data_IF_524634738177
#
_entry.id   IF_524634738177
#
_cell.length_a   1.000
_cell.length_b   1.000
_cell.length_c   1.000
_cell.angle_alpha   90.00
_cell.angle_beta   90.00
_cell.angle_gamma   90.00
#
_symmetry.space_group_name_H-M   'P 1'
#
loop_
_entity.id
_entity.type
_entity.pdbx_description
1 polymer ?
2 water ?
#
# COMPACT_ATOMS: atom_id res chain seq x y z
N UNK A 38 13.31 27.64 -6.17
CA UNK A 38 14.64 27.85 -6.79
C UNK A 38 15.70 27.64 -5.70
N UNK A 39 16.82 26.95 -5.97
CA UNK A 39 17.04 26.06 -7.11
C UNK A 39 16.76 24.61 -6.68
N UNK A 40 17.18 23.64 -7.49
CA UNK A 40 16.90 22.21 -7.23
C UNK A 40 17.20 21.92 -5.74
N UNK A 41 18.43 22.15 -5.28
CA UNK A 41 18.86 21.72 -3.92
C UNK A 41 18.34 22.55 -2.76
N UNK A 42 18.03 23.80 -3.04
CA UNK A 42 17.52 24.69 -2.02
C UNK A 42 16.08 24.28 -1.78
N UNK A 43 15.32 24.15 -2.86
CA UNK A 43 13.93 23.60 -2.82
C UNK A 43 13.86 22.29 -2.04
N UNK A 44 14.78 21.39 -2.37
CA UNK A 44 14.89 20.06 -1.74
C UNK A 44 15.15 20.17 -0.23
N UNK A 45 16.07 21.06 0.15
CA UNK A 45 16.32 21.36 1.58
C UNK A 45 15.04 21.80 2.25
N UNK A 46 14.36 22.74 1.60
CA UNK A 46 13.10 23.26 2.07
C UNK A 46 12.09 22.14 2.22
N UNK A 47 11.95 21.36 1.15
CA UNK A 47 11.03 20.18 1.07
C UNK A 47 11.10 19.25 2.23
N UNK A 48 12.33 18.95 2.64
CA UNK A 48 12.60 18.07 3.78
C UNK A 48 11.93 18.51 5.10
N UNK A 49 11.79 19.82 5.31
CA UNK A 49 11.24 20.32 6.59
C UNK A 49 9.75 20.45 6.54
N UNK A 50 9.21 20.57 5.34
CA UNK A 50 7.79 20.87 5.19
C UNK A 50 6.85 19.67 4.86
N UNK A 51 7.34 18.42 4.74
CA UNK A 51 6.46 17.36 4.27
C UNK A 51 5.90 16.46 5.37
N UNK A 52 6.20 16.75 6.64
CA UNK A 52 5.70 15.89 7.73
C UNK A 52 6.59 14.69 7.99
N UNK A 53 7.82 14.78 7.49
CA UNK A 53 8.84 13.72 7.58
C UNK A 53 9.21 13.45 9.07
N UNK A 54 9.31 12.17 9.48
CA UNK A 54 9.71 11.90 10.84
C UNK A 54 11.13 12.34 11.13
N UNK A 55 11.36 12.71 12.37
CA UNK A 55 12.60 13.33 12.83
C UNK A 55 13.89 12.56 12.47
N UNK A 56 13.88 11.25 12.68
CA UNK A 56 15.02 10.38 12.29
C UNK A 56 15.23 10.34 10.79
N UNK A 57 14.12 10.39 10.04
CA UNK A 57 14.21 10.29 8.62
C UNK A 57 14.76 11.60 8.07
N UNK A 58 14.28 12.70 8.59
CA UNK A 58 14.80 14.01 8.25
C UNK A 58 16.30 14.14 8.55
N UNK A 59 16.76 13.55 9.65
CA UNK A 59 18.19 13.59 9.98
C UNK A 59 19.02 12.85 8.94
N UNK A 60 18.53 11.66 8.60
CA UNK A 60 19.15 10.85 7.58
C UNK A 60 19.14 11.57 6.22
N UNK A 61 18.01 12.17 5.89
CA UNK A 61 17.92 12.94 4.65
C UNK A 61 18.90 14.14 4.58
N UNK A 62 19.07 14.88 5.68
CA UNK A 62 19.93 16.06 5.66
C UNK A 62 21.38 15.62 5.57
N UNK A 63 21.69 14.55 6.25
CA UNK A 63 23.00 13.96 6.15
C UNK A 63 23.25 13.58 4.72
N UNK A 64 22.27 12.99 4.02
CA UNK A 64 22.50 12.66 2.59
C UNK A 64 22.58 13.90 1.69
N UNK A 65 21.83 14.95 1.99
CA UNK A 65 21.91 16.14 1.17
C UNK A 65 23.28 16.79 1.34
N UNK A 66 23.72 16.88 2.58
CA UNK A 66 25.10 17.38 2.84
C UNK A 66 26.12 16.62 1.97
N UNK A 67 26.07 15.29 1.93
CA UNK A 67 27.02 14.53 1.12
C UNK A 67 26.86 14.77 -0.39
N UNK A 68 25.62 14.88 -0.82
CA UNK A 68 25.29 15.10 -2.23
C UNK A 68 25.90 16.42 -2.71
N UNK A 69 25.57 17.50 -1.99
CA UNK A 69 26.20 18.79 -2.23
C UNK A 69 27.72 18.71 -2.42
N UNK A 70 28.38 17.75 -1.80
CA UNK A 70 29.81 17.60 -1.99
C UNK A 70 30.29 16.77 -3.21
N UNK A 71 29.39 16.15 -4.00
CA UNK A 71 29.81 15.28 -5.13
C UNK A 71 29.90 15.99 -6.48
N UNK A 72 30.54 15.34 -7.44
CA UNK A 72 30.70 15.91 -8.80
C UNK A 72 29.34 15.80 -9.51
N UNK A 73 28.76 16.96 -9.76
CA UNK A 73 27.46 17.07 -10.40
C UNK A 73 27.38 16.23 -11.70
N UNK A 74 26.23 15.58 -11.88
CA UNK A 74 26.03 14.64 -12.98
C UNK A 74 26.82 13.33 -12.97
N UNK A 75 27.69 13.13 -11.97
CA UNK A 75 28.34 11.84 -11.74
C UNK A 75 27.29 10.75 -11.39
N UNK A 76 27.64 9.46 -11.56
CA UNK A 76 26.68 8.38 -11.20
C UNK A 76 26.32 8.34 -9.74
N UNK A 77 27.28 8.63 -8.87
CA UNK A 77 27.06 8.78 -7.43
C UNK A 77 26.07 9.88 -7.10
N UNK A 78 26.22 11.05 -7.74
CA UNK A 78 25.29 12.16 -7.46
C UNK A 78 23.88 11.86 -8.01
N UNK A 79 23.82 11.17 -9.17
CA UNK A 79 22.53 10.80 -9.73
C UNK A 79 21.80 9.86 -8.76
N UNK A 80 22.49 8.82 -8.28
CA UNK A 80 21.96 7.90 -7.25
C UNK A 80 21.49 8.65 -5.99
N UNK A 81 22.31 9.54 -5.49
CA UNK A 81 21.95 10.27 -4.26
C UNK A 81 20.73 11.20 -4.44
N UNK A 82 20.66 11.91 -5.55
CA UNK A 82 19.56 12.78 -5.83
C UNK A 82 18.27 12.00 -5.96
N UNK A 83 18.34 10.85 -6.61
CA UNK A 83 17.17 10.01 -6.83
C UNK A 83 16.61 9.54 -5.48
N UNK A 84 17.49 9.16 -4.59
CA UNK A 84 17.13 8.70 -3.23
C UNK A 84 16.41 9.81 -2.46
N UNK A 85 16.91 11.04 -2.55
CA UNK A 85 16.28 12.16 -1.85
C UNK A 85 14.94 12.59 -2.41
N UNK A 86 14.77 12.41 -3.74
CA UNK A 86 13.46 12.56 -4.36
C UNK A 86 12.49 11.57 -3.77
N UNK A 87 12.89 10.30 -3.68
CA UNK A 87 11.99 9.31 -3.10
C UNK A 87 11.56 9.71 -1.69
N UNK A 88 12.51 10.08 -0.85
CA UNK A 88 12.21 10.41 0.55
C UNK A 88 11.36 11.63 0.70
N UNK A 89 11.53 12.59 -0.18
CA UNK A 89 10.72 13.75 -0.10
C UNK A 89 9.38 13.64 -0.81
N UNK A 90 9.21 12.73 -1.78
CA UNK A 90 7.98 12.68 -2.54
C UNK A 90 7.04 11.57 -2.13
N UNK A 91 7.46 10.64 -1.25
CA UNK A 91 6.50 9.72 -0.68
C UNK A 91 5.73 10.51 0.38
N UNK A 92 4.44 10.22 0.52
CA UNK A 92 3.67 10.98 1.55
C UNK A 92 4.01 10.58 2.99
N UNK A 93 4.11 11.59 3.86
CA UNK A 93 4.42 11.36 5.26
C UNK A 93 3.23 11.69 6.17
N UNK A 94 2.54 12.78 5.93
CA UNK A 94 1.36 13.08 6.71
C UNK A 94 0.19 13.68 5.89
N UNK A 95 0.42 14.01 4.63
CA UNK A 95 -0.73 14.42 3.83
C UNK A 95 -1.73 13.25 3.71
N UNK A 96 -2.97 13.52 4.11
CA UNK A 96 -4.05 12.59 4.09
C UNK A 96 -5.24 13.26 3.41
N UNK A 97 -5.99 12.53 2.59
CA UNK A 97 -7.30 13.01 2.13
C UNK A 97 -8.33 12.96 3.26
N UNK A 98 -9.29 13.91 3.28
CA UNK A 98 -10.27 13.89 4.39
C UNK A 98 -10.97 12.51 4.58
N UNK A 99 -11.07 12.09 5.84
CA UNK A 99 -11.74 10.86 6.21
C UNK A 99 -13.29 11.03 6.06
N UNK A 100 -13.88 10.34 5.08
CA UNK A 100 -15.35 10.34 4.91
C UNK A 100 -15.95 8.94 4.74
N UNK A 101 -16.09 8.19 5.84
CA UNK A 101 -16.75 6.89 5.72
C UNK A 101 -18.11 6.96 6.31
N UNK A 102 -19.10 6.81 5.44
CA UNK A 102 -20.49 6.78 5.83
C UNK A 102 -21.15 5.58 5.10
N UNK A 103 -21.49 4.51 5.84
CA UNK A 103 -22.08 3.32 5.15
C UNK A 103 -23.39 3.54 4.31
N UNK A 104 -24.29 4.43 4.69
CA UNK A 104 -25.48 4.77 3.91
C UNK A 104 -25.17 5.44 2.50
N UNK A 105 -24.04 6.14 2.43
CA UNK A 105 -23.59 6.69 1.19
C UNK A 105 -22.95 5.56 0.43
N UNK A 106 -22.18 4.72 1.11
CA UNK A 106 -21.58 3.58 0.43
C UNK A 106 -22.62 2.69 -0.17
N UNK A 107 -23.76 2.56 0.49
CA UNK A 107 -24.81 1.73 -0.05
C UNK A 107 -25.34 2.24 -1.38
N UNK A 108 -25.53 3.55 -1.46
CA UNK A 108 -26.06 4.18 -2.62
C UNK A 108 -25.02 4.05 -3.76
N UNK A 109 -23.72 4.23 -3.46
CA UNK A 109 -22.67 4.08 -4.51
C UNK A 109 -22.59 2.68 -5.04
N UNK A 110 -22.66 1.69 -4.16
CA UNK A 110 -22.62 0.33 -4.62
C UNK A 110 -23.80 0.00 -5.55
N UNK A 111 -24.95 0.54 -5.24
CA UNK A 111 -26.12 0.33 -6.07
C UNK A 111 -26.04 0.99 -7.43
N UNK A 112 -25.37 2.14 -7.55
CA UNK A 112 -25.15 2.74 -8.86
C UNK A 112 -24.21 1.83 -9.69
N UNK A 113 -23.20 1.26 -9.04
CA UNK A 113 -22.11 0.65 -9.80
C UNK A 113 -22.33 -0.82 -10.11
N UNK A 114 -23.17 -1.52 -9.35
CA UNK A 114 -23.39 -2.95 -9.57
C UNK A 114 -24.84 -3.25 -9.51
N UNK A 115 -25.32 -4.13 -10.37
CA UNK A 115 -26.73 -4.43 -10.37
C UNK A 115 -27.04 -5.70 -9.54
N UNK A 116 -27.90 -5.61 -8.54
CA UNK A 116 -28.18 -6.81 -7.70
C UNK A 116 -27.08 -6.98 -6.62
N UNK A 117 -26.66 -8.22 -6.35
CA UNK A 117 -25.62 -8.60 -5.44
C UNK A 117 -25.87 -8.07 -4.07
N UNK A 118 -27.13 -8.08 -3.63
CA UNK A 118 -27.43 -7.53 -2.38
C UNK A 118 -26.70 -8.32 -1.22
N UNK A 119 -26.48 -9.61 -1.34
CA UNK A 119 -25.77 -10.34 -0.27
C UNK A 119 -24.32 -9.90 -0.11
N UNK A 120 -23.59 -9.89 -1.22
CA UNK A 120 -22.24 -9.32 -1.24
C UNK A 120 -22.18 -7.88 -0.71
N UNK A 121 -23.05 -7.04 -1.20
CA UNK A 121 -23.08 -5.66 -0.75
C UNK A 121 -23.35 -5.59 0.76
N UNK A 122 -24.23 -6.41 1.27
CA UNK A 122 -24.47 -6.34 2.72
C UNK A 122 -23.22 -6.78 3.51
N UNK A 123 -22.50 -7.81 3.06
CA UNK A 123 -21.24 -8.18 3.75
C UNK A 123 -20.19 -7.03 3.72
N UNK A 124 -20.12 -6.34 2.58
CA UNK A 124 -19.17 -5.24 2.44
C UNK A 124 -19.48 -4.10 3.43
N UNK A 125 -20.77 -3.73 3.49
CA UNK A 125 -21.18 -2.71 4.38
C UNK A 125 -20.92 -3.08 5.84
N UNK A 126 -21.15 -4.34 6.19
CA UNK A 126 -20.90 -4.85 7.55
C UNK A 126 -19.42 -4.74 7.88
N UNK A 127 -18.58 -5.19 6.97
CA UNK A 127 -17.12 -5.05 7.10
C UNK A 127 -16.68 -3.61 7.33
N UNK A 128 -17.16 -2.73 6.48
CA UNK A 128 -16.88 -1.29 6.61
C UNK A 128 -17.45 -0.67 7.84
N UNK A 129 -18.65 -1.06 8.23
CA UNK A 129 -19.22 -0.53 9.48
C UNK A 129 -18.31 -0.72 10.69
N UNK A 130 -17.80 -1.92 10.84
CA UNK A 130 -16.91 -2.30 11.93
C UNK A 130 -15.62 -1.45 11.93
N UNK A 131 -15.10 -1.11 10.75
CA UNK A 131 -14.04 -0.06 10.69
C UNK A 131 -14.51 1.39 10.95
N UNK A 132 -15.63 1.80 10.42
CA UNK A 132 -16.16 3.09 10.72
C UNK A 132 -16.29 3.28 12.26
N UNK A 133 -16.29 2.17 13.06
CA UNK A 133 -16.44 2.19 14.55
C UNK A 133 -15.31 1.59 15.38
N UNK A 134 -14.36 0.83 14.83
CA UNK A 134 -13.54 0.03 15.73
C UNK A 134 -12.41 0.86 16.34
N UNK A 135 -12.17 0.59 17.63
CA UNK A 135 -11.19 1.31 18.47
C UNK A 135 -10.30 0.32 19.23
N UNK A 136 -8.99 0.55 19.19
CA UNK A 136 -8.04 -0.24 19.98
C UNK A 136 -6.80 -0.78 19.24
N UNK A 137 -6.24 -1.84 19.81
CA UNK A 137 -5.26 -2.80 19.17
C UNK A 137 -6.00 -4.20 19.12
N UNK A 138 -7.32 -4.09 19.08
CA UNK A 138 -8.16 -5.01 18.34
C UNK A 138 -7.88 -4.70 16.90
N UNK A 139 -7.55 -3.45 16.58
CA UNK A 139 -7.34 -3.09 15.18
C UNK A 139 -6.10 -3.83 14.64
N UNK A 140 -5.13 -4.15 15.50
CA UNK A 140 -3.95 -4.96 15.09
C UNK A 140 -4.23 -6.47 14.94
N UNK A 141 -5.36 -6.89 15.46
CA UNK A 141 -5.62 -8.29 15.78
C UNK A 141 -6.88 -8.73 15.03
N UNK A 142 -7.99 -8.24 15.56
CA UNK A 142 -9.25 -8.61 15.05
C UNK A 142 -9.20 -8.34 13.56
N UNK A 143 -8.42 -7.30 13.18
CA UNK A 143 -8.53 -6.75 11.84
C UNK A 143 -7.93 -7.81 10.91
N UNK A 144 -8.85 -8.63 10.39
CA UNK A 144 -8.34 -9.54 9.48
C UNK A 144 -8.21 -8.72 8.15
N UNK A 145 -7.51 -9.32 7.22
CA UNK A 145 -7.28 -8.78 5.90
C UNK A 145 -8.46 -9.16 5.03
N UNK A 146 -9.03 -8.22 4.30
CA UNK A 146 -10.21 -8.49 3.45
C UNK A 146 -9.81 -9.25 2.19
N UNK A 147 -10.53 -10.30 1.83
CA UNK A 147 -10.31 -10.95 0.54
C UNK A 147 -11.62 -11.15 -0.18
N UNK A 148 -11.73 -10.62 -1.40
CA UNK A 148 -12.86 -10.91 -2.22
C UNK A 148 -12.51 -12.10 -3.10
N UNK A 149 -13.36 -13.11 -3.11
CA UNK A 149 -13.12 -14.35 -3.80
C UNK A 149 -14.24 -14.71 -4.74
N UNK A 150 -13.87 -14.87 -6.00
CA UNK A 150 -14.75 -15.42 -7.01
C UNK A 150 -14.07 -15.53 -8.36
N UNK A 151 -14.75 -16.14 -9.34
CA UNK A 151 -14.14 -16.38 -10.61
C UNK A 151 -14.18 -15.13 -11.48
N UNK A 152 -13.51 -15.18 -12.66
CA UNK A 152 -13.29 -13.95 -13.44
C UNK A 152 -14.57 -13.30 -13.88
N UNK A 153 -14.50 -11.99 -14.12
CA UNK A 153 -15.65 -11.22 -14.56
C UNK A 153 -16.81 -11.06 -13.58
N UNK A 154 -16.69 -11.54 -12.34
CA UNK A 154 -17.76 -11.25 -11.34
C UNK A 154 -17.69 -9.80 -10.82
N UNK A 155 -16.60 -9.08 -11.15
CA UNK A 155 -16.40 -7.64 -10.87
C UNK A 155 -15.58 -7.24 -9.62
N UNK A 156 -14.57 -8.02 -9.24
CA UNK A 156 -13.98 -7.88 -7.90
C UNK A 156 -13.23 -6.58 -7.77
N UNK A 157 -12.44 -6.27 -8.80
CA UNK A 157 -11.69 -5.01 -8.88
C UNK A 157 -12.65 -3.81 -8.91
N UNK A 158 -13.75 -3.93 -9.65
CA UNK A 158 -14.71 -2.82 -9.68
C UNK A 158 -15.48 -2.64 -8.32
N UNK A 159 -15.67 -3.70 -7.52
CA UNK A 159 -16.20 -3.51 -6.17
C UNK A 159 -15.23 -2.66 -5.32
N UNK A 160 -13.93 -2.93 -5.42
CA UNK A 160 -12.90 -2.16 -4.73
C UNK A 160 -12.96 -0.69 -5.03
N UNK A 161 -13.18 -0.40 -6.30
CA UNK A 161 -13.16 0.93 -6.83
C UNK A 161 -14.41 1.68 -6.37
N UNK A 162 -15.55 0.98 -6.35
CA UNK A 162 -16.76 1.52 -5.72
C UNK A 162 -16.54 1.88 -4.25
N UNK A 163 -15.96 0.97 -3.50
CA UNK A 163 -15.73 1.22 -2.07
C UNK A 163 -14.91 2.50 -1.91
N UNK A 164 -13.86 2.58 -2.71
CA UNK A 164 -12.92 3.66 -2.56
C UNK A 164 -13.55 5.01 -2.88
N UNK A 165 -14.26 5.02 -3.98
CA UNK A 165 -15.03 6.16 -4.46
C UNK A 165 -16.00 6.66 -3.38
N UNK A 166 -16.70 5.73 -2.74
CA UNK A 166 -17.70 6.10 -1.73
C UNK A 166 -17.11 6.72 -0.45
N UNK A 167 -15.80 6.51 -0.22
CA UNK A 167 -15.12 7.10 0.93
C UNK A 167 -14.30 8.28 0.52
N UNK A 168 -14.32 8.64 -0.76
CA UNK A 168 -13.51 9.71 -1.28
C UNK A 168 -12.01 9.53 -1.14
N UNK A 169 -11.55 8.30 -1.30
CA UNK A 169 -10.15 7.98 -1.18
C UNK A 169 -9.60 7.59 -2.50
N UNK A 170 -8.32 7.88 -2.75
CA UNK A 170 -7.62 7.42 -3.94
C UNK A 170 -7.57 5.88 -4.03
N UNK A 171 -7.62 5.35 -5.24
CA UNK A 171 -7.61 3.93 -5.50
C UNK A 171 -6.43 3.64 -6.38
N UNK A 172 -5.73 2.57 -6.07
CA UNK A 172 -4.58 2.06 -6.82
C UNK A 172 -4.59 0.54 -6.74
N UNK A 173 -4.40 -0.10 -7.85
CA UNK A 173 -4.40 -1.54 -7.96
C UNK A 173 -2.98 -1.99 -8.18
N UNK A 174 -2.55 -3.05 -7.49
CA UNK A 174 -1.22 -3.69 -7.70
C UNK A 174 -1.51 -5.12 -8.04
N UNK A 175 -1.06 -5.59 -9.19
CA UNK A 175 -1.26 -6.93 -9.61
C UNK A 175 -0.21 -7.87 -8.99
N UNK A 176 -0.63 -8.98 -8.35
CA UNK A 176 0.32 -9.94 -7.82
C UNK A 176 0.51 -11.18 -8.68
N UNK A 177 -0.33 -11.32 -9.69
CA UNK A 177 -0.32 -12.41 -10.60
C UNK A 177 1.06 -12.67 -11.13
N UNK A 178 1.61 -13.87 -10.93
CA UNK A 178 3.00 -14.15 -11.33
C UNK A 178 4.14 -13.47 -10.59
N UNK A 179 3.88 -12.55 -9.67
CA UNK A 179 4.98 -11.91 -8.91
C UNK A 179 5.76 -13.05 -8.28
N UNK A 180 7.09 -12.92 -8.36
CA UNK A 180 7.98 -14.02 -8.04
C UNK A 180 9.19 -13.64 -7.23
N UNK A 181 9.21 -12.44 -6.67
CA UNK A 181 10.41 -11.97 -6.02
C UNK A 181 10.06 -10.97 -4.93
N UNK A 182 10.57 -11.21 -3.75
CA UNK A 182 10.47 -10.24 -2.67
C UNK A 182 10.79 -8.78 -3.05
N UNK A 183 11.77 -8.59 -3.92
CA UNK A 183 12.14 -7.24 -4.36
C UNK A 183 11.04 -6.48 -5.09
N UNK A 184 10.10 -7.15 -5.74
CA UNK A 184 9.00 -6.45 -6.34
C UNK A 184 8.08 -5.81 -5.26
N UNK A 185 8.10 -6.39 -4.07
CA UNK A 185 7.27 -5.95 -2.95
C UNK A 185 8.04 -4.93 -2.17
N UNK A 186 9.31 -5.22 -1.88
CA UNK A 186 10.08 -4.32 -1.01
C UNK A 186 11.38 -3.70 -1.55
N UNK A 187 11.63 -3.80 -2.84
CA UNK A 187 12.77 -3.11 -3.41
C UNK A 187 14.12 -3.75 -3.15
N UNK A 188 15.15 -3.07 -3.67
CA UNK A 188 16.54 -3.40 -3.41
C UNK A 188 17.27 -2.26 -2.80
N UNK A 189 18.27 -2.60 -2.03
CA UNK A 189 19.20 -1.60 -1.43
C UNK A 189 19.84 -0.77 -2.51
N UNK A 190 19.91 0.56 -2.29
CA UNK A 190 20.30 1.48 -3.34
C UNK A 190 21.75 1.36 -3.75
N UNK A 191 22.56 0.66 -2.97
CA UNK A 191 23.90 0.28 -3.44
C UNK A 191 23.95 -0.69 -4.68
N UNK A 192 22.88 -1.42 -4.99
CA UNK A 192 22.89 -2.32 -6.18
C UNK A 192 22.60 -1.52 -7.42
N UNK A 193 23.24 -1.86 -8.53
CA UNK A 193 22.93 -1.16 -9.78
C UNK A 193 21.47 -1.38 -10.20
N UNK A 194 20.75 -0.34 -10.65
CA UNK A 194 19.33 -0.47 -11.05
C UNK A 194 18.30 -0.53 -9.89
N UNK A 195 18.78 -0.41 -8.66
CA UNK A 195 17.90 -0.58 -7.46
C UNK A 195 16.83 0.51 -7.43
N UNK A 196 15.63 0.15 -6.98
CA UNK A 196 14.55 1.13 -6.79
C UNK A 196 13.61 0.53 -5.76
N UNK A 197 12.65 1.32 -5.30
CA UNK A 197 11.72 0.75 -4.30
C UNK A 197 10.79 -0.26 -4.89
N UNK A 198 10.13 -1.04 -4.07
CA UNK A 198 9.14 -1.96 -4.55
C UNK A 198 7.84 -1.29 -4.91
N UNK A 199 6.88 -2.13 -5.25
CA UNK A 199 5.60 -1.65 -5.74
C UNK A 199 4.74 -0.86 -4.77
N UNK A 200 4.88 -1.18 -3.48
CA UNK A 200 4.10 -0.49 -2.44
C UNK A 200 4.54 0.99 -2.31
N UNK A 201 5.82 1.25 -2.34
CA UNK A 201 6.33 2.64 -2.22
C UNK A 201 6.09 3.41 -3.51
N UNK A 202 6.25 2.76 -4.68
CA UNK A 202 5.79 3.37 -5.98
C UNK A 202 4.35 3.79 -5.89
N UNK A 203 3.49 2.92 -5.39
CA UNK A 203 2.06 3.28 -5.25
C UNK A 203 1.77 4.43 -4.31
N UNK A 204 2.44 4.46 -3.16
CA UNK A 204 2.24 5.55 -2.20
C UNK A 204 2.66 6.87 -2.82
N UNK A 205 3.75 6.83 -3.57
CA UNK A 205 4.20 8.05 -4.23
C UNK A 205 3.24 8.50 -5.36
N UNK A 206 2.68 7.58 -6.13
CA UNK A 206 1.70 7.97 -7.17
C UNK A 206 0.40 8.53 -6.59
N UNK A 207 -0.08 7.90 -5.53
CA UNK A 207 -1.29 8.31 -4.85
C UNK A 207 -1.14 9.65 -4.08
N UNK A 208 0.04 9.88 -3.48
CA UNK A 208 0.41 11.20 -2.97
C UNK A 208 -0.25 11.52 -1.63
N UNK A 209 -0.85 10.52 -0.99
CA UNK A 209 -1.54 10.63 0.29
C UNK A 209 -1.28 9.35 1.09
N UNK A 210 -1.40 9.41 2.41
CA UNK A 210 -1.06 8.27 3.27
C UNK A 210 -2.19 7.30 3.40
N UNK A 211 -3.39 7.74 3.01
CA UNK A 211 -4.62 6.91 3.21
C UNK A 211 -5.40 6.55 1.92
N UNK A 212 -4.73 5.95 0.93
CA UNK A 212 -5.41 5.42 -0.21
C UNK A 212 -6.09 4.13 0.17
N UNK A 213 -6.83 3.61 -0.80
CA UNK A 213 -7.28 2.25 -0.81
C UNK A 213 -6.36 1.57 -1.84
N UNK A 214 -5.71 0.52 -1.46
CA UNK A 214 -4.89 -0.25 -2.38
C UNK A 214 -5.44 -1.65 -2.53
N UNK A 215 -5.64 -2.07 -3.77
CA UNK A 215 -6.16 -3.37 -4.09
C UNK A 215 -5.03 -4.25 -4.63
N UNK A 216 -4.75 -5.34 -3.92
CA UNK A 216 -3.78 -6.34 -4.34
C UNK A 216 -4.50 -7.43 -5.04
N UNK A 217 -4.38 -7.48 -6.36
CA UNK A 217 -5.14 -8.36 -7.20
C UNK A 217 -4.44 -9.70 -7.39
N UNK A 218 -5.18 -10.78 -7.26
CA UNK A 218 -4.69 -12.11 -7.57
C UNK A 218 -3.64 -12.58 -6.59
N UNK A 219 -3.97 -12.48 -5.31
CA UNK A 219 -3.11 -12.95 -4.28
C UNK A 219 -3.05 -14.48 -4.25
N UNK A 220 -3.95 -15.17 -4.96
CA UNK A 220 -3.86 -16.62 -5.16
C UNK A 220 -2.96 -17.10 -6.34
N UNK A 221 -2.36 -16.19 -7.08
CA UNK A 221 -1.57 -16.49 -8.29
C UNK A 221 -0.14 -16.00 -8.19
N UNK A 222 0.37 -15.81 -6.98
CA UNK A 222 1.75 -15.45 -6.84
C UNK A 222 2.53 -16.71 -7.24
N UNK A 223 3.75 -16.52 -7.71
CA UNK A 223 4.54 -17.63 -8.27
C UNK A 223 4.89 -18.55 -7.08
N UNK A 224 5.01 -19.85 -7.33
CA UNK A 224 5.58 -20.76 -6.33
C UNK A 224 7.11 -20.81 -6.37
N UNK A 225 7.71 -20.10 -7.34
CA UNK A 225 9.19 -19.92 -7.48
C UNK A 225 9.88 -18.87 -6.59
N UNK A 226 9.23 -18.24 -5.66
CA UNK A 226 9.96 -17.24 -4.85
C UNK A 226 11.23 -17.85 -4.21
N UNK A 227 12.35 -17.14 -4.31
CA UNK A 227 13.54 -17.46 -3.52
C UNK A 227 13.25 -17.30 -2.03
N UNK A 228 12.57 -16.24 -1.65
CA UNK A 228 12.17 -16.03 -0.26
C UNK A 228 10.78 -16.53 0.09
N UNK A 229 10.12 -15.86 1.03
CA UNK A 229 8.89 -16.38 1.62
C UNK A 229 7.68 -15.44 1.29
N UNK A 230 6.83 -15.86 0.36
CA UNK A 230 5.80 -14.90 -0.08
C UNK A 230 4.82 -14.57 0.99
N UNK A 231 4.55 -15.52 1.85
CA UNK A 231 3.58 -15.34 2.91
C UNK A 231 4.04 -14.26 3.91
N UNK A 232 5.23 -14.40 4.43
CA UNK A 232 5.87 -13.37 5.29
C UNK A 232 5.96 -12.04 4.59
N UNK A 233 6.35 -12.05 3.32
CA UNK A 233 6.59 -10.77 2.65
C UNK A 233 5.26 -10.00 2.54
N UNK A 234 4.17 -10.74 2.25
CA UNK A 234 2.85 -10.11 2.08
C UNK A 234 2.26 -9.73 3.43
N UNK A 235 2.55 -10.49 4.46
CA UNK A 235 2.15 -10.08 5.85
C UNK A 235 2.84 -8.78 6.37
N UNK A 236 4.08 -8.52 5.91
CA UNK A 236 4.77 -7.28 6.24
C UNK A 236 4.00 -6.09 5.66
N UNK A 237 3.31 -6.30 4.54
CA UNK A 237 2.50 -5.21 3.98
C UNK A 237 1.09 -5.15 4.56
N UNK A 238 0.45 -6.31 4.72
CA UNK A 238 -1.01 -6.39 5.00
C UNK A 238 -1.42 -6.52 6.40
N UNK A 239 -0.52 -6.93 7.23
CA UNK A 239 -0.85 -7.16 8.60
C UNK A 239 -0.70 -5.91 9.40
N UNK A 240 -1.78 -5.42 10.05
CA UNK A 240 -1.65 -4.16 10.80
C UNK A 240 -0.79 -4.21 12.05
N UNK A 241 -0.38 -5.42 12.49
CA UNK A 241 0.59 -5.54 13.55
C UNK A 241 1.99 -5.12 13.09
N UNK A 242 2.23 -5.16 11.77
CA UNK A 242 3.57 -5.06 11.22
C UNK A 242 3.76 -3.87 10.25
N UNK A 243 2.72 -3.55 9.50
CA UNK A 243 2.81 -2.60 8.40
C UNK A 243 2.93 -1.11 8.80
N UNK A 244 2.90 -0.81 10.10
CA UNK A 244 3.19 0.54 10.56
C UNK A 244 4.69 0.86 10.56
N UNK A 245 5.51 -0.17 10.43
CA UNK A 245 6.96 0.06 10.26
C UNK A 245 7.40 -0.78 9.08
N UNK A 246 6.73 -0.71 7.95
CA UNK A 246 7.13 -1.48 6.75
C UNK A 246 8.49 -0.98 6.26
N UNK A 247 9.42 -1.89 6.02
CA UNK A 247 10.77 -1.52 5.63
C UNK A 247 11.07 -1.89 4.16
N UNK A 248 10.97 -0.91 3.27
CA UNK A 248 11.44 -1.04 1.90
C UNK A 248 12.96 -0.97 1.90
N UNK A 249 13.63 -1.96 1.29
CA UNK A 249 15.09 -2.01 1.37
C UNK A 249 15.73 -0.82 0.64
N UNK A 250 15.04 -0.24 -0.34
CA UNK A 250 15.54 0.96 -1.02
C UNK A 250 15.43 2.16 -0.09
N UNK A 251 14.24 2.40 0.48
CA UNK A 251 14.10 3.58 1.31
C UNK A 251 14.99 3.46 2.57
N UNK A 252 15.13 2.21 3.08
CA UNK A 252 16.01 1.93 4.22
C UNK A 252 15.63 2.69 5.52
N UNK A 253 14.37 3.06 5.64
CA UNK A 253 13.79 3.61 6.88
C UNK A 253 12.41 2.98 6.99
N UNK A 254 11.84 3.00 8.19
CA UNK A 254 10.48 2.50 8.31
C UNK A 254 9.48 3.41 7.63
N UNK A 255 8.42 2.84 7.12
CA UNK A 255 7.39 3.65 6.49
C UNK A 255 6.10 3.09 6.99
N UNK A 256 5.14 3.98 7.25
CA UNK A 256 3.81 3.57 7.86
C UNK A 256 2.71 3.25 6.79
N UNK A 257 2.42 1.99 6.53
CA UNK A 257 1.34 1.60 5.63
C UNK A 257 -0.01 1.44 6.38
N UNK A 258 -0.04 1.71 7.69
CA UNK A 258 -1.23 1.39 8.50
C UNK A 258 -2.44 2.27 8.20
N UNK A 259 -2.31 3.38 7.47
CA UNK A 259 -3.48 4.17 7.11
C UNK A 259 -4.08 3.78 5.76
N UNK A 260 -3.44 2.82 5.06
CA UNK A 260 -3.92 2.34 3.83
C UNK A 260 -5.06 1.39 4.16
N UNK A 261 -6.08 1.38 3.33
CA UNK A 261 -7.12 0.39 3.40
C UNK A 261 -6.85 -0.60 2.25
N UNK A 262 -6.38 -1.78 2.61
CA UNK A 262 -6.02 -2.81 1.66
C UNK A 262 -7.21 -3.71 1.37
N UNK A 263 -7.36 -4.07 0.11
CA UNK A 263 -8.31 -5.12 -0.30
C UNK A 263 -7.54 -6.08 -1.16
N UNK A 264 -7.75 -7.38 -0.93
CA UNK A 264 -7.09 -8.38 -1.73
C UNK A 264 -8.16 -9.13 -2.52
N UNK A 265 -7.78 -9.70 -3.65
CA UNK A 265 -8.69 -10.54 -4.41
C UNK A 265 -8.06 -11.85 -4.89
N UNK A 266 -8.95 -12.83 -5.16
CA UNK A 266 -8.54 -14.16 -5.54
C UNK A 266 -9.68 -14.85 -6.30
N UNK A 267 -9.35 -15.79 -7.16
CA UNK A 267 -10.38 -16.69 -7.72
C UNK A 267 -10.66 -17.85 -6.85
N UNK A 268 -9.65 -18.31 -6.12
CA UNK A 268 -9.80 -19.41 -5.19
C UNK A 268 -8.91 -19.21 -3.95
N UNK A 269 -9.39 -19.77 -2.85
CA UNK A 269 -8.62 -19.78 -1.62
C UNK A 269 -7.52 -20.84 -1.59
N UNK A 270 -7.60 -21.78 -2.51
CA UNK A 270 -6.76 -22.94 -2.49
C UNK A 270 -5.32 -22.73 -2.71
N UNK A 271 -4.95 -21.70 -3.41
CA UNK A 271 -3.57 -21.40 -3.63
C UNK A 271 -3.07 -20.13 -2.95
N UNK A 272 -3.78 -19.72 -1.91
CA UNK A 272 -3.31 -18.68 -0.99
C UNK A 272 -2.52 -19.36 0.16
N UNK A 273 -1.29 -18.89 0.39
CA UNK A 273 -0.46 -19.47 1.47
C UNK A 273 -1.18 -19.34 2.77
N UNK A 274 -1.10 -20.39 3.55
CA UNK A 274 -1.84 -20.53 4.78
C UNK A 274 -1.63 -19.44 5.85
N UNK A 275 -0.40 -18.92 6.03
CA UNK A 275 -0.33 -17.82 6.99
C UNK A 275 -1.14 -16.56 6.63
N UNK A 276 -1.29 -16.28 5.34
CA UNK A 276 -2.19 -15.26 4.90
C UNK A 276 -3.63 -15.58 5.06
N UNK A 277 -3.98 -16.74 4.54
CA UNK A 277 -5.32 -17.23 4.68
C UNK A 277 -5.85 -17.15 6.10
N UNK A 278 -5.02 -17.57 7.02
CA UNK A 278 -5.40 -17.61 8.41
C UNK A 278 -5.71 -16.20 8.98
N UNK A 279 -5.35 -15.12 8.28
CA UNK A 279 -5.65 -13.76 8.75
C UNK A 279 -6.72 -13.05 7.93
N UNK A 280 -7.40 -13.78 7.05
CA UNK A 280 -8.25 -13.17 6.06
C UNK A 280 -9.72 -13.30 6.48
N UNK A 281 -10.49 -12.27 6.21
CA UNK A 281 -11.94 -12.31 6.25
C UNK A 281 -12.46 -12.42 4.81
N UNK A 282 -13.17 -13.49 4.49
CA UNK A 282 -13.52 -13.81 3.12
C UNK A 282 -14.90 -13.24 2.77
N UNK A 283 -15.02 -12.52 1.67
CA UNK A 283 -16.32 -12.29 1.06
C UNK A 283 -16.41 -12.98 -0.31
N UNK A 284 -17.26 -13.99 -0.43
CA UNK A 284 -17.38 -14.76 -1.66
C UNK A 284 -18.26 -14.05 -2.71
N UNK A 285 -17.83 -14.02 -3.96
CA UNK A 285 -18.55 -13.35 -5.04
C UNK A 285 -18.88 -14.39 -6.14
N UNK A 286 -20.12 -14.67 -6.47
CA UNK A 286 -21.30 -14.41 -5.69
C UNK A 286 -21.33 -15.46 -4.55
N UNK A 287 -21.88 -15.14 -3.38
CA UNK A 287 -22.54 -13.86 -3.09
C UNK A 287 -23.64 -13.47 -4.06
#
# INVERSE_FOLDING_TARGET
>A
MKRVAQRVKEQMDTNQREYYLREQMKAIQKELGGEDGLSDLEALRKKIEEVGMPEAVKTKALKELDRLERMQQGSPEATVARTYLDWLTEVPWSKADPEVLDINHTRQVLDEDHYGLKDVKERILEYLAVRQLTQGLDVRNKAPILVLVGPPGVGKTSLGRSIARSMNRKFHRISLGGVRDEAEIRGHRRTYIGAMPGKLIHAMKQVGVINPVILLDEIDKMSSDWRGDPASAMLEVLDPEQNNTFTDHYLDVPYDLSKVFFITTANTLQTIPRPLLDRMEVIEIPGHHHHHH
#
